data_IF_522714268221
#
_entry.id   IF_522714268221
#
_cell.length_a   1.000
_cell.length_b   1.000
_cell.length_c   1.000
_cell.angle_alpha   90.00
_cell.angle_beta   90.00
_cell.angle_gamma   90.00
#
_symmetry.space_group_name_H-M   'P 1'
#
loop_
_entity.id
_entity.type
_entity.pdbx_description
1 polymer ?
#
# COMPACT_ATOMS: atom_id res chain seq x y z
N UNK A 1 6.98 18.40 17.24
CA UNK A 1 6.60 17.32 17.56
C UNK A 1 6.96 16.39 17.88
N UNK A 2 6.90 15.21 18.89
CA UNK A 2 7.54 14.41 18.96
C UNK A 2 6.64 12.98 18.74
N UNK A 3 7.47 11.96 18.11
CA UNK A 3 6.54 11.00 17.77
C UNK A 3 5.78 10.17 19.31
N UNK A 4 4.54 9.38 19.09
CA UNK A 4 4.14 8.76 20.14
C UNK A 4 4.02 7.57 19.77
N UNK A 5 4.34 6.30 20.05
CA UNK A 5 4.37 5.30 19.81
C UNK A 5 2.91 4.84 21.08
N UNK A 6 1.91 4.67 20.43
CA UNK A 6 0.68 3.79 19.97
C UNK A 6 0.58 2.26 20.39
N UNK A 7 0.64 1.53 21.62
CA UNK A 7 0.41 -0.04 20.99
C UNK A 7 -1.11 0.02 20.84
N UNK A 8 -1.36 -0.73 19.24
CA UNK A 8 -2.43 -0.63 18.98
C UNK A 8 -3.70 -1.41 19.70
N UNK A 9 -3.02 -2.06 20.89
CA UNK A 9 -4.15 -3.29 21.54
C UNK A 9 -4.14 -4.21 21.09
N UNK A 10 -4.51 -4.31 19.72
CA UNK A 10 -4.86 -5.18 18.60
C UNK A 10 -3.73 -6.52 18.29
N UNK A 11 -2.65 -5.96 19.35
CA UNK A 11 -1.65 -7.99 19.88
C UNK A 11 -2.50 -8.83 19.48
N UNK A 12 -3.46 -8.99 20.47
CA UNK A 12 -3.87 -10.06 20.13
C UNK A 12 -4.62 -11.12 18.72
N UNK A 13 -5.75 -10.30 18.30
CA UNK A 13 -6.27 -10.26 16.70
C UNK A 13 -4.96 -10.43 15.91
N UNK A 14 -3.93 -9.37 16.01
CA UNK A 14 -2.55 -8.99 14.66
C UNK A 14 -1.76 -10.56 15.45
N UNK A 15 -1.62 -10.88 16.46
CA UNK A 15 -0.74 -12.17 16.44
C UNK A 15 -1.35 -13.22 16.16
N UNK A 16 -2.93 -13.49 16.19
CA UNK A 16 -3.38 -14.78 15.74
C UNK A 16 -3.56 -14.94 14.25
N UNK A 17 -3.20 -13.44 13.41
CA UNK A 17 -3.26 -13.60 12.12
C UNK A 17 -1.84 -13.75 11.62
N UNK A 18 -0.83 -13.41 12.35
CA UNK A 18 0.57 -13.23 12.14
C UNK A 18 1.33 -15.32 12.45
N UNK A 19 0.93 -15.22 14.02
CA UNK A 19 1.58 -16.50 14.16
C UNK A 19 1.57 -17.79 13.20
N UNK A 20 1.12 -18.26 11.77
CA UNK A 20 1.57 -18.85 11.20
C UNK A 20 2.87 -18.94 10.50
N UNK A 21 3.31 -17.45 10.13
CA UNK A 21 4.18 -16.73 9.43
C UNK A 21 5.85 -16.53 9.80
N UNK A 22 6.53 -16.53 9.19
CA UNK A 22 7.99 -16.21 9.93
C UNK A 22 8.86 -15.64 8.87
N UNK A 23 9.82 -15.32 8.75
CA UNK A 23 11.17 -14.85 8.11
C UNK A 23 12.30 -14.80 8.54
N UNK A 24 13.43 -14.73 8.16
CA UNK A 24 14.92 -14.24 7.95
C UNK A 24 15.14 -12.82 8.90
N UNK A 25 16.40 -13.04 9.32
CA UNK A 25 16.64 -11.80 10.11
C UNK A 25 16.73 -10.44 9.33
N UNK A 26 17.52 -11.10 8.20
CA UNK A 26 17.74 -10.10 7.21
C UNK A 26 16.15 -9.60 6.54
N UNK A 27 15.06 -10.03 6.03
CA UNK A 27 13.83 -10.40 5.59
C UNK A 27 13.39 -9.60 7.19
N UNK A 28 13.44 -9.68 8.40
CA UNK A 28 12.95 -9.20 9.14
C UNK A 28 13.38 -7.56 9.72
N UNK A 29 14.69 -7.25 8.90
CA UNK A 29 15.47 -6.30 9.37
C UNK A 29 14.94 -5.00 8.09
N UNK A 30 14.41 -5.53 6.98
CA UNK A 30 14.02 -4.91 5.82
C UNK A 30 12.64 -4.53 5.84
N UNK A 31 11.53 -5.29 6.37
CA UNK A 31 10.21 -5.67 6.48
C UNK A 31 10.19 -4.64 7.80
N UNK A 32 10.82 -4.36 9.19
CA UNK A 32 10.56 -3.18 9.97
C UNK A 32 11.43 -1.77 9.78
N UNK A 33 12.20 -2.18 8.70
CA UNK A 33 12.65 -0.76 8.55
C UNK A 33 13.36 -0.09 9.72
N UNK A 34 13.41 -0.14 11.02
CA UNK A 34 14.16 0.67 12.34
C UNK A 34 14.89 0.23 12.60
N UNK A 35 15.45 -1.20 12.02
CA UNK A 35 17.05 -1.85 12.69
C UNK A 35 17.32 -2.88 11.74
N UNK A 36 19.25 -2.52 12.28
CA UNK A 36 19.87 -3.58 11.05
C UNK A 36 19.62 -5.16 11.82
N UNK A 37 20.35 -6.12 11.07
CA UNK A 37 20.08 -7.31 11.16
C UNK A 37 20.93 -7.94 12.47
N UNK A 38 21.41 -6.91 12.88
CA UNK A 38 21.96 -7.68 14.59
C UNK A 38 21.33 -7.00 15.48
N UNK A 39 20.81 -6.07 15.82
CA UNK A 39 19.31 -5.47 16.46
C UNK A 39 18.25 -6.74 16.46
N UNK A 40 17.80 -6.45 15.16
CA UNK A 40 17.01 -7.73 15.07
C UNK A 40 17.20 -9.13 15.36
N UNK A 41 18.29 -9.79 15.51
CA UNK A 41 18.55 -11.08 15.69
C UNK A 41 18.79 -10.83 17.68
N UNK A 42 19.09 -9.67 18.25
CA UNK A 42 18.83 -9.32 19.63
C UNK A 42 17.70 -8.97 20.15
N UNK A 43 16.71 -9.49 18.99
CA UNK A 43 15.20 -9.22 19.34
C UNK A 43 14.69 -10.71 19.57
N UNK A 44 15.51 -11.70 18.01
CA UNK A 44 15.19 -13.01 18.11
C UNK A 44 15.48 -13.87 19.68
N UNK A 45 16.70 -13.39 19.97
CA UNK A 45 17.35 -13.93 20.88
C UNK A 45 16.95 -14.14 22.26
N UNK A 46 15.53 -12.70 22.42
CA UNK A 46 15.58 -12.23 23.84
C UNK A 46 13.86 -12.83 23.39
N UNK A 47 13.12 -13.57 21.86
CA UNK A 47 11.50 -14.50 22.21
C UNK A 47 11.99 -15.26 22.03
N UNK A 48 13.04 -15.68 21.51
CA UNK A 48 13.12 -17.30 21.11
C UNK A 48 14.47 -17.58 21.30
N UNK A 49 14.86 -17.48 22.78
CA UNK A 49 16.58 -17.94 22.78
C UNK A 49 17.20 -19.62 22.23
N UNK A 50 16.26 -20.75 22.23
CA UNK A 50 16.31 -21.82 21.64
C UNK A 50 16.42 -21.71 20.13
N UNK A 51 15.96 -20.69 19.57
CA UNK A 51 16.21 -21.17 18.15
C UNK A 51 17.33 -20.86 17.18
N UNK A 52 17.55 -21.78 16.38
CA UNK A 52 18.86 -21.75 15.77
C UNK A 52 19.15 -20.52 14.30
N UNK A 53 20.17 -20.55 14.92
CA UNK A 53 20.90 -18.68 14.44
C UNK A 53 19.98 -18.74 12.79
N UNK A 54 20.08 -19.62 11.76
CA UNK A 54 19.80 -19.35 10.35
C UNK A 54 17.75 -20.15 10.21
N UNK A 55 17.97 -20.37 11.50
CA UNK A 55 15.90 -20.58 11.22
C UNK A 55 15.03 -19.67 11.10
N UNK A 56 14.27 -19.35 10.07
CA UNK A 56 13.16 -18.34 10.23
C UNK A 56 12.34 -18.02 11.38
N UNK A 57 12.56 -16.72 11.85
CA UNK A 57 12.32 -16.21 13.07
C UNK A 57 10.29 -15.76 13.31
N UNK A 58 9.75 -16.66 14.36
CA UNK A 58 8.22 -16.46 14.26
C UNK A 58 7.99 -15.07 14.50
N UNK A 59 6.65 -14.72 13.54
CA UNK A 59 6.23 -13.49 13.83
C UNK A 59 5.56 -13.03 14.69
N UNK A 60 4.65 -13.70 15.63
CA UNK A 60 4.20 -13.20 16.45
C UNK A 60 4.89 -13.14 17.94
N UNK A 61 6.02 -13.71 18.30
CA UNK A 61 6.68 -13.56 19.31
C UNK A 61 7.95 -12.19 19.17
N UNK A 62 8.18 -11.84 17.62
CA UNK A 62 8.82 -10.91 17.58
C UNK A 62 8.05 -9.34 17.59
N UNK A 63 6.82 -9.57 16.71
CA UNK A 63 5.96 -8.58 17.04
C UNK A 63 5.41 -8.21 18.59
N UNK A 64 5.06 -8.93 19.15
CA UNK A 64 4.84 -9.12 20.52
C UNK A 64 5.76 -8.46 22.14
N UNK A 65 7.18 -9.25 21.15
CA UNK A 65 8.44 -8.20 22.26
C UNK A 65 8.37 -7.19 21.55
N UNK A 66 8.11 -6.55 20.25
CA UNK A 66 8.26 -5.08 19.85
C UNK A 66 7.08 -3.77 20.81
N UNK A 67 6.30 -4.28 20.57
CA UNK A 67 4.67 -3.74 20.79
C UNK A 67 4.96 -3.87 22.82
N UNK A 68 5.07 -4.49 23.42
CA UNK A 68 5.41 -4.58 24.42
C UNK A 68 6.62 -3.94 25.47
N UNK A 69 7.85 -4.37 24.54
CA UNK A 69 9.11 -4.03 25.29
C UNK A 69 9.90 -3.30 24.55
N UNK A 70 10.08 -2.81 23.11
CA UNK A 70 11.05 -2.13 22.69
C UNK A 70 10.58 -0.79 22.18
N UNK A 71 9.15 -0.85 21.60
CA UNK A 71 8.54 0.37 20.97
C UNK A 71 8.52 1.40 21.90
N UNK A 72 7.38 0.83 23.32
CA UNK A 72 7.43 1.63 24.42
C UNK A 72 8.27 2.45 24.78
N UNK A 73 9.72 2.78 24.27
CA UNK A 73 11.23 3.04 24.38
C UNK A 73 11.57 4.14 23.58
N UNK A 74 11.40 5.09 23.96
CA UNK A 74 11.59 6.31 22.81
C UNK A 74 12.94 6.49 22.39
N UNK A 75 14.02 5.70 23.14
CA UNK A 75 15.37 5.86 22.62
C UNK A 75 15.68 4.52 21.56
N UNK A 76 14.69 3.85 21.56
CA UNK A 76 14.75 2.64 20.04
C UNK A 76 14.09 3.11 18.92
N UNK A 77 13.21 4.54 18.85
CA UNK A 77 13.20 4.70 17.41
C UNK A 77 13.66 5.40 16.34
N UNK A 78 13.62 5.47 15.07
CA UNK A 78 14.65 5.70 14.37
C UNK A 78 15.15 7.19 13.86
N UNK A 79 14.29 7.76 14.64
CA UNK A 79 14.81 8.96 14.42
C UNK A 79 13.86 10.43 15.38
N UNK A 80 13.92 11.62 15.16
CA UNK A 80 13.12 12.35 15.49
C UNK A 80 11.80 13.12 14.52
N UNK A 81 12.39 12.81 13.22
CA UNK A 81 11.37 12.65 12.06
C UNK A 81 9.64 12.46 12.45
N UNK A 82 9.32 13.34 12.58
CA UNK A 82 7.53 12.73 12.64
C UNK A 82 7.14 11.49 11.59
N UNK A 83 7.43 11.20 10.61
CA UNK A 83 7.14 9.93 9.88
C UNK A 83 7.64 9.00 10.29
N UNK A 84 8.71 8.34 11.61
CA UNK A 84 9.23 7.76 12.12
C UNK A 84 8.21 6.89 13.01
N UNK A 85 7.01 7.79 13.35
CA UNK A 85 6.03 7.53 14.11
C UNK A 85 5.59 6.49 13.75
N UNK A 86 4.92 6.89 12.66
CA UNK A 86 4.00 6.15 11.54
C UNK A 86 4.67 4.61 10.74
N UNK A 87 5.75 4.39 10.94
CA UNK A 87 6.55 3.14 10.58
C UNK A 87 6.57 2.24 11.69
N UNK A 88 6.18 2.68 12.91
CA UNK A 88 5.85 1.88 14.31
C UNK A 88 5.06 0.87 14.63
N UNK A 89 3.24 2.08 14.32
CA UNK A 89 2.02 1.84 13.98
C UNK A 89 2.20 0.72 13.16
N UNK A 90 2.64 0.59 12.10
CA UNK A 90 2.23 -0.40 10.86
C UNK A 90 3.07 -1.24 10.43
N UNK A 91 4.02 -1.57 11.74
CA UNK A 91 5.00 -2.86 11.53
C UNK A 91 4.63 -4.22 10.94
N UNK A 92 3.40 -4.71 11.68
CA UNK A 92 2.31 -5.53 11.49
C UNK A 92 2.40 -6.02 9.97
N UNK A 93 1.91 -4.88 9.02
CA UNK A 93 1.38 -4.84 7.90
C UNK A 93 2.76 -5.40 7.03
N UNK A 94 3.61 -3.94 7.32
CA UNK A 94 4.96 -4.29 6.69
C UNK A 94 5.76 -5.92 6.78
N UNK A 95 5.52 -6.45 7.91
CA UNK A 95 6.25 -7.72 8.30
C UNK A 95 5.31 -8.84 7.10
N UNK A 96 3.96 -8.44 6.83
CA UNK A 96 3.07 -9.09 6.07
C UNK A 96 2.84 -9.22 4.50
N UNK A 97 3.57 -7.66 4.15
CA UNK A 97 3.58 -7.34 2.86
C UNK A 97 5.16 -8.33 2.36
N UNK A 98 5.74 -8.39 3.02
CA UNK A 98 7.36 -9.12 3.16
C UNK A 98 7.05 -10.65 2.96
N UNK A 99 5.92 -11.06 3.94
CA UNK A 99 5.08 -12.57 3.45
C UNK A 99 4.91 -12.98 2.09
N UNK A 100 3.72 -11.23 1.58
CA UNK A 100 3.20 -11.90 0.80
C UNK A 100 4.40 -11.55 -0.65
N UNK A 101 5.00 -10.72 -0.34
CA UNK A 101 6.05 -10.72 -1.43
C UNK A 101 6.69 -11.99 -1.77
N UNK A 102 7.42 -13.08 -0.51
CA UNK A 102 7.99 -14.04 -0.66
C UNK A 102 6.86 -15.32 -1.37
N UNK A 103 5.44 -15.08 -0.59
CA UNK A 103 4.75 -16.21 -1.20
C UNK A 103 4.22 -15.82 -3.04
N UNK A 104 4.10 -15.05 -3.41
CA UNK A 104 3.31 -14.46 -4.54
C UNK A 104 4.90 -14.23 -5.48
N UNK A 105 5.79 -13.54 -5.43
CA UNK A 105 6.70 -12.84 -5.95
C UNK A 105 7.16 -13.54 -7.34
N UNK A 106 7.49 -14.71 -6.98
CA UNK A 106 8.15 -15.84 -7.87
C UNK A 106 7.11 -16.11 -9.41
N UNK A 107 5.84 -16.77 -8.53
CA UNK A 107 5.30 -17.61 -9.08
C UNK A 107 3.96 -16.52 -9.48
N UNK A 108 3.85 -15.42 -9.79
CA UNK A 108 2.48 -14.24 -10.24
C UNK A 108 3.63 -13.32 -11.03
N UNK A 109 4.46 -13.59 -11.18
CA UNK A 109 5.41 -11.85 -11.94
C UNK A 109 5.09 -11.48 -13.16
N UNK A 110 4.63 -12.27 -14.02
CA UNK A 110 3.76 -11.83 -15.00
C UNK A 110 2.14 -10.94 -15.03
N UNK A 111 1.56 -11.51 -13.48
CA UNK A 111 0.31 -9.97 -13.51
C UNK A 111 0.11 -9.90 -11.86
N UNK A 112 1.35 -9.05 -11.40
CA UNK A 112 1.41 -8.32 -10.20
C UNK A 112 0.53 -7.56 -10.20
N UNK A 113 0.36 -6.71 -11.67
CA UNK A 113 -0.53 -5.61 -11.61
C UNK A 113 -1.56 -6.04 -11.24
N UNK A 114 -2.49 -6.72 -11.44
CA UNK A 114 -3.95 -7.40 -10.87
C UNK A 114 -3.92 -7.49 -9.47
N UNK A 115 -2.60 -8.09 -9.20
CA UNK A 115 -2.09 -8.84 -7.82
C UNK A 115 -2.22 -7.79 -6.52
N UNK A 116 -1.89 -6.04 -7.14
CA UNK A 116 -1.45 -5.60 -6.26
C UNK A 116 -2.64 -4.76 -6.46
N UNK A 117 -3.51 -4.42 -7.50
CA UNK A 117 -5.22 -3.80 -7.90
C UNK A 117 -5.81 -4.44 -6.74
N UNK A 118 -5.87 -5.56 -6.51
CA UNK A 118 -6.48 -6.75 -5.51
C UNK A 118 -5.93 -6.21 -4.15
N UNK A 119 -5.41 -6.17 -3.97
CA UNK A 119 -4.60 -5.98 -2.60
C UNK A 119 -5.01 -4.26 -2.05
N UNK A 120 -5.02 -3.36 -3.24
CA UNK A 120 -5.06 -2.43 -2.81
C UNK A 120 -6.68 -2.04 -2.52
N UNK A 121 -7.17 -2.77 -3.49
CA UNK A 121 -8.92 -2.74 -3.32
C UNK A 121 -9.14 -3.38 -1.54
N UNK A 122 -8.65 -4.75 -1.21
CA UNK A 122 -9.28 -5.27 0.01
C UNK A 122 -8.84 -4.09 1.00
N UNK A 123 -7.14 -3.60 0.25
CA UNK A 123 -7.22 -2.43 1.51
C UNK A 123 -8.01 -1.36 2.27
N UNK A 124 -8.72 -0.63 0.66
CA UNK A 124 -9.75 -0.07 0.52
C UNK A 124 -11.36 -0.26 0.97
N UNK A 125 -11.88 -1.57 1.37
CA UNK A 125 -12.51 -2.09 1.79
C UNK A 125 -12.64 -2.33 3.17
N UNK A 126 -11.40 -2.76 3.87
CA UNK A 126 -10.67 -2.72 5.59
C UNK A 126 -10.89 -1.66 6.21
N UNK A 127 -10.02 -0.39 5.34
CA UNK A 127 -10.25 0.80 5.92
C UNK A 127 -11.91 1.23 6.44
N UNK A 128 -12.54 1.18 5.18
CA UNK A 128 -14.40 1.23 5.33
C UNK A 128 -15.38 0.47 6.32
N UNK A 129 -14.18 -0.96 6.37
CA UNK A 129 -15.05 -1.94 6.87
C UNK A 129 -15.51 -2.04 8.21
N UNK A 130 -16.95 -2.27 8.71
CA UNK A 130 -17.58 -1.77 9.89
C UNK A 130 -18.39 -3.31 10.42
N UNK A 131 -17.67 -4.10 9.66
CA UNK A 131 -18.30 -5.96 10.17
C UNK A 131 -16.83 -6.24 10.84
N UNK A 132 -17.19 -7.85 11.11
CA UNK A 132 -16.18 -8.46 12.54
C UNK A 132 -14.88 -8.60 11.46
N UNK A 133 -13.65 -8.84 11.67
CA UNK A 133 -12.13 -9.71 11.10
C UNK A 133 -12.42 -10.88 10.51
N UNK A 134 -13.28 -12.11 11.14
CA UNK A 134 -13.70 -13.06 10.95
C UNK A 134 -14.74 -12.84 9.58
N UNK A 135 -15.32 -12.01 9.51
CA UNK A 135 -16.28 -11.69 7.89
C UNK A 135 -15.00 -11.28 7.54
N UNK A 136 -14.11 -10.33 7.04
CA UNK A 136 -13.59 -9.91 6.28
C UNK A 136 -12.46 -10.95 5.43
N UNK A 137 -11.65 -12.09 6.65
CA UNK A 137 -10.64 -12.79 6.26
C UNK A 137 -11.31 -13.45 5.32
N UNK A 138 -12.83 -13.90 5.05
CA UNK A 138 -13.12 -14.65 3.84
C UNK A 138 -13.56 -14.35 2.38
N UNK A 139 -13.20 -12.76 2.23
CA UNK A 139 -13.85 -11.91 0.96
C UNK A 139 -13.47 -13.14 -0.04
N UNK A 140 -11.98 -13.26 0.19
CA UNK A 140 -11.34 -14.09 -1.20
C UNK A 140 -11.98 -15.47 -1.51
N UNK A 141 -12.19 -16.18 -0.18
CA UNK A 141 -12.87 -17.20 -0.34
C UNK A 141 -14.09 -17.76 -1.36
N UNK A 142 -14.11 -19.09 -2.18
CA UNK A 142 -15.01 -19.72 -3.00
C UNK A 142 -16.59 -18.90 -2.58
N UNK A 143 -16.71 -19.09 -1.38
CA UNK A 143 -17.69 -18.87 -0.96
C UNK A 143 -17.66 -18.12 0.45
N UNK A 144 -17.51 -17.11 0.02
CA UNK A 144 -17.36 -15.90 1.56
C UNK A 144 -18.53 -16.17 2.47
N UNK A 145 -18.40 -16.14 4.02
CA UNK A 145 -19.74 -15.58 4.78
C UNK A 145 -20.59 -14.97 4.35
N UNK A 146 -21.49 -15.31 4.83
CA UNK A 146 -23.11 -14.68 4.81
C UNK A 146 -22.89 -13.01 5.01
N UNK A 147 -22.63 -13.02 6.69
CA UNK A 147 -21.44 -11.35 7.05
C UNK A 147 -20.75 -10.70 5.95
N UNK A 148 -19.76 -11.46 5.71
CA UNK A 148 -18.63 -11.02 4.73
C UNK A 148 -19.80 -10.43 3.43
N UNK A 149 -20.96 -10.90 3.21
CA UNK A 149 -21.55 -10.21 2.13
C UNK A 149 -22.53 -9.38 2.36
N UNK A 150 -22.88 -9.08 3.81
CA UNK A 150 -23.82 -8.15 4.59
C UNK A 150 -23.13 -6.56 4.52
N UNK A 151 -21.85 -6.67 4.59
CA UNK A 151 -21.07 -5.71 5.09
C UNK A 151 -20.40 -5.34 4.02
N UNK A 152 -20.33 -5.92 2.94
CA UNK A 152 -19.72 -5.34 1.65
C UNK A 152 -20.16 -4.29 1.12
N UNK A 153 -21.37 -4.01 1.19
CA UNK A 153 -21.97 -3.09 0.09
C UNK A 153 -21.95 -1.96 1.44
N UNK A 154 -22.32 -2.16 2.60
CA UNK A 154 -21.55 -0.89 3.61
C UNK A 154 -20.62 -0.57 3.59
N UNK A 155 -19.61 -1.54 3.50
CA UNK A 155 -18.37 -0.44 3.41
C UNK A 155 -18.17 0.38 1.84
N UNK A 156 -18.64 0.00 0.78
CA UNK A 156 -18.72 0.85 -0.40
C UNK A 156 -19.56 1.82 0.16
N UNK A 157 -20.84 2.06 0.47
CA UNK A 157 -21.75 3.25 1.06
C UNK A 157 -20.82 4.03 2.13
N UNK A 158 -19.69 3.43 2.97
CA UNK A 158 -19.02 4.11 3.79
C UNK A 158 -17.54 4.98 3.13
N UNK A 159 -17.40 4.21 2.16
CA UNK A 159 -16.32 5.03 0.97
C UNK A 159 -16.83 6.53 0.67
N UNK A 160 -16.26 7.50 0.29
CA UNK A 160 -15.70 8.90 -0.43
C UNK A 160 -16.93 8.65 -1.52
N UNK A 161 -17.87 9.52 -2.08
CA UNK A 161 -19.05 9.28 -2.71
C UNK A 161 -17.96 9.30 -4.63
N UNK A 162 -16.87 10.06 -4.36
CA UNK A 162 -16.25 10.45 -5.31
C UNK A 162 -16.10 8.53 -6.30
N UNK A 163 -15.53 7.66 -5.26
CA UNK A 163 -14.96 6.38 -5.16
C UNK A 163 -16.21 5.47 -5.68
N UNK A 164 -17.44 5.71 -5.57
CA UNK A 164 -18.76 4.60 -6.00
C UNK A 164 -18.53 4.03 -7.06
N UNK A 165 -18.67 5.00 -8.12
CA UNK A 165 -17.80 3.78 -9.54
C UNK A 165 -17.13 3.57 -9.31
N UNK A 166 -15.81 3.86 -9.14
CA UNK A 166 -14.60 2.68 -9.61
C UNK A 166 -14.67 1.56 -8.64
N UNK A 167 -15.27 1.98 -7.28
CA UNK A 167 -15.46 0.79 -6.62
C UNK A 167 -16.21 -0.21 -7.04
N UNK A 168 -17.41 -0.08 -7.45
CA UNK A 168 -18.48 -0.79 -7.96
C UNK A 168 -18.03 -1.08 -9.08
N UNK A 169 -17.88 -0.85 -10.21
CA UNK A 169 -17.59 -0.82 -11.65
C UNK A 169 -16.61 -1.36 -12.27
N UNK A 170 -15.10 -1.49 -11.28
CA UNK A 170 -14.26 -1.81 -11.80
C UNK A 170 -13.03 -2.56 -10.77
N UNK A 171 -13.27 -2.64 -9.23
CA UNK A 171 -12.11 -3.13 -8.51
C UNK A 171 -13.20 -4.32 -7.69
N UNK A 172 -14.64 -3.99 -7.52
CA UNK A 172 -15.30 -5.58 -7.02
C UNK A 172 -15.67 -6.37 -7.94
N UNK A 173 -15.78 -6.12 -8.96
CA UNK A 173 -16.02 -7.54 -10.44
C UNK A 173 -14.36 -8.14 -10.16
N UNK A 174 -13.53 -7.15 -10.06
CA UNK A 174 -11.86 -7.80 -10.50
C UNK A 174 -12.11 -8.84 -8.44
N UNK A 175 -12.50 -8.33 -6.97
CA UNK A 175 -12.06 -9.05 -6.50
C UNK A 175 -13.64 -10.15 -6.15
N UNK A 176 -14.58 -10.45 -6.68
CA UNK A 176 -15.15 -11.08 -6.92
C UNK A 176 -14.64 -12.39 -7.95
N UNK A 177 -13.79 -12.09 -8.85
CA UNK A 177 -13.58 -12.77 -9.66
C UNK A 177 -12.37 -13.50 -9.62
N UNK A 178 -11.58 -13.05 -8.54
CA UNK A 178 -10.14 -13.66 -7.85
C UNK A 178 -10.78 -14.91 -6.61
N UNK A 179 -12.37 -14.45 -5.90
CA UNK A 179 -12.59 -15.80 -5.25
C UNK A 179 -12.36 -16.71 -5.61
N UNK A 180 -11.62 -17.66 -4.73
CA UNK A 180 -11.68 -19.16 -4.70
C UNK A 180 -10.44 -19.30 -5.54
N UNK A 181 -9.77 -18.35 -6.76
CA UNK A 181 -8.40 -18.56 -7.15
C UNK A 181 -7.13 -18.63 -6.54
N UNK A 182 -7.38 -18.56 -4.73
CA UNK A 182 -6.43 -18.87 -4.02
C UNK A 182 -6.72 -19.69 -3.28
N UNK A 183 -5.33 -20.53 -2.76
CA UNK A 183 -5.85 -21.67 -1.71
C UNK A 183 -6.35 -21.06 -0.01
N UNK A 184 -7.16 -21.40 0.60
CA UNK A 184 -6.88 -20.85 1.62
C UNK A 184 -6.09 -20.18 2.45
N UNK A 185 -4.51 -20.32 2.77
CA UNK A 185 -3.69 -19.76 3.37
C UNK A 185 -3.20 -18.93 2.38
N UNK A 186 -3.28 -18.78 1.35
CA UNK A 186 -2.76 -17.36 0.62
C UNK A 186 -4.00 -16.07 0.42
N UNK A 187 -5.20 -16.78 1.04
CA UNK A 187 -6.79 -16.04 0.72
C UNK A 187 -6.58 -15.19 2.02
N UNK A 188 -6.06 -16.03 2.92
CA UNK A 188 -6.29 -15.65 4.86
C UNK A 188 -5.02 -14.64 4.49
N UNK A 189 -3.95 -14.77 3.73
CA UNK A 189 -2.51 -14.04 4.04
C UNK A 189 -2.96 -12.90 3.56
N UNK A 190 -3.45 -12.87 2.14
CA UNK A 190 -3.97 -11.48 1.47
C UNK A 190 -4.97 -10.74 2.03
N UNK A 191 -5.96 -11.10 2.86
CA UNK A 191 -6.84 -10.37 3.56
C UNK A 191 -6.64 -10.18 4.89
N UNK A 192 -5.73 -11.03 5.24
CA UNK A 192 -4.84 -10.78 6.57
C UNK A 192 -4.27 -9.31 6.85
N UNK A 193 -2.88 -9.44 5.62
CA UNK A 193 -2.50 -8.73 5.32
C UNK A 193 -3.35 -6.68 4.79
N UNK A 194 -4.93 -7.29 4.19
CA UNK A 194 -5.19 -5.76 3.74
C UNK A 194 -5.97 -5.62 5.06
N UNK A 195 -6.38 -6.61 6.19
CA UNK A 195 -7.04 -5.77 7.34
C UNK A 195 -6.12 -4.72 8.23
N UNK A 196 -4.53 -5.42 8.78
CA UNK A 196 -3.24 -5.07 9.43
C UNK A 196 -3.16 -3.22 8.82
N UNK A 197 -2.89 -3.46 7.46
CA UNK A 197 -2.81 -2.44 6.70
C UNK A 197 -4.25 -1.32 6.57
N UNK A 198 -5.67 -2.05 6.45
CA UNK A 198 -7.04 -1.19 6.58
C UNK A 198 -6.42 -0.32 7.71
N UNK A 199 -6.40 -0.83 8.33
CA UNK A 199 -6.61 -0.11 10.11
C UNK A 199 -5.91 0.90 10.55
N UNK A 200 -4.58 1.19 9.68
CA UNK A 200 -3.77 2.51 9.61
C UNK A 200 -4.23 2.93 7.80
N UNK A 201 -4.77 2.81 7.60
CA UNK A 201 -4.99 3.19 6.01
C UNK A 201 -5.70 4.38 6.37
N UNK A 202 -6.65 4.79 7.28
CA UNK A 202 -7.05 6.10 7.12
C UNK A 202 -5.99 7.24 8.04
N UNK A 203 -4.72 6.82 8.51
CA UNK A 203 -4.05 7.83 8.52
C UNK A 203 -2.62 7.44 7.96
N UNK A 204 -1.93 6.93 7.33
CA UNK A 204 -0.93 6.33 6.50
C UNK A 204 -1.51 5.11 5.63
N UNK A 205 -2.41 5.07 4.88
CA UNK A 205 -2.36 4.43 3.72
C UNK A 205 -1.34 4.14 2.70
N UNK A 206 -0.67 5.30 2.51
CA UNK A 206 0.60 5.42 1.50
C UNK A 206 1.74 4.16 1.84
N UNK A 207 1.77 3.88 3.35
CA UNK A 207 2.99 3.06 4.23
C UNK A 207 2.46 1.71 3.74
N UNK A 208 1.36 0.99 3.61
CA UNK A 208 0.56 -0.05 3.31
C UNK A 208 0.84 -0.13 2.13
N UNK A 209 0.42 0.28 0.95
CA UNK A 209 0.74 -0.23 -0.59
C UNK A 209 2.31 0.04 -0.78
N UNK A 210 3.31 1.00 -0.63
CA UNK A 210 4.37 1.31 -0.79
C UNK A 210 5.03 0.29 -0.05
N UNK A 211 5.09 -0.65 1.28
CA UNK A 211 5.30 -1.50 1.94
C UNK A 211 5.51 -2.83 0.99
N UNK A 212 3.91 -3.46 0.47
CA UNK A 212 4.38 -3.87 -0.30
C UNK A 212 4.76 -3.94 -2.13
N UNK A 213 4.76 -2.52 -2.45
CA UNK A 213 5.30 -2.28 -3.40
C UNK A 213 6.95 -2.25 -3.70
N UNK A 214 7.36 -2.13 -2.50
CA UNK A 214 9.26 -2.21 -2.53
C UNK A 214 9.24 -3.97 -2.21
N UNK A 215 8.58 -4.67 -1.51
CA UNK A 215 8.54 -5.89 -0.99
C UNK A 215 9.16 -6.81 -2.50
N UNK A 216 7.70 -6.61 -3.44
CA UNK A 216 7.75 -6.60 -4.74
C UNK A 216 8.92 -6.21 -5.54
N UNK A 217 9.40 -5.31 -5.41
CA UNK A 217 9.96 -4.69 -6.42
C UNK A 217 11.61 -5.32 -6.03
N UNK A 218 12.28 -5.67 -5.06
CA UNK A 218 13.15 -6.33 -4.24
C UNK A 218 13.39 -7.47 -5.41
N UNK A 219 12.13 -7.97 -6.22
CA UNK A 219 12.46 -9.19 -7.02
C UNK A 219 13.16 -8.72 -7.90
N UNK A 220 13.54 -7.71 -8.61
CA UNK A 220 14.28 -7.42 -10.14
C UNK A 220 13.30 -6.00 -10.75
N UNK A 221 12.23 -5.40 -9.74
CA UNK A 221 11.41 -4.99 -10.38
C UNK A 221 12.06 -3.62 -10.67
N UNK A 222 12.01 -2.60 -11.81
CA UNK A 222 12.78 -1.09 -11.79
C UNK A 222 11.63 -0.27 -10.87
N UNK A 223 12.41 -0.04 -9.34
CA UNK A 223 11.84 1.20 -8.37
C UNK A 223 12.73 2.26 -9.39
N UNK A 224 11.95 3.59 -9.46
CA UNK A 224 11.93 4.83 -9.63
C UNK A 224 13.95 4.94 -9.32
N UNK A 225 14.56 5.66 -10.06
CA UNK A 225 16.07 5.58 -10.03
C UNK A 225 16.11 6.95 -8.68
N UNK A 226 16.72 7.28 -8.42
CA UNK A 226 16.96 8.45 -7.22
C UNK A 226 16.78 9.64 -8.29
N UNK A 227 18.21 9.66 -9.20
CA UNK A 227 17.95 10.97 -10.39
C UNK A 227 16.18 11.28 -10.79
N UNK A 228 15.49 10.08 -10.69
CA UNK A 228 13.67 10.30 -11.67
C UNK A 228 13.12 10.84 -10.27
N UNK A 229 13.60 10.45 -8.66
CA UNK A 229 12.55 10.94 -7.58
C UNK A 229 13.04 12.22 -7.50
N UNK A 230 14.20 12.62 -7.60
CA UNK A 230 14.97 14.02 -7.24
C UNK A 230 14.15 14.97 -8.32
N UNK A 231 14.21 14.51 -9.46
CA UNK A 231 13.33 15.60 -10.96
C UNK A 231 12.02 15.82 -10.31
N UNK A 232 11.23 14.81 -9.94
CA UNK A 232 9.74 15.14 -9.84
C UNK A 232 10.09 15.97 -8.26
N UNK A 233 10.91 15.99 -7.27
CA UNK A 233 10.90 16.63 -6.35
C UNK A 233 11.36 18.27 -6.17
N UNK A 234 12.45 18.40 -7.34
CA UNK A 234 12.46 19.36 -7.83
C UNK A 234 10.95 20.31 -8.12
N UNK A 235 10.53 19.95 -9.48
CA UNK A 235 9.29 20.43 -9.98
C UNK A 235 8.10 20.83 -8.61
N UNK A 236 8.12 19.36 -7.74
CA UNK A 236 7.00 20.41 -6.63
C UNK A 236 7.58 21.39 -5.80
N UNK A 237 9.21 21.66 -5.38
CA UNK A 237 9.49 22.33 -4.63
C UNK A 237 9.24 23.74 -5.40
N UNK A 238 9.70 23.81 -6.95
CA UNK A 238 9.39 24.61 -7.89
C UNK A 238 7.96 25.51 -7.78
N UNK A 239 6.68 24.86 -7.64
CA UNK A 239 5.66 24.44 -7.68
C UNK A 239 5.67 25.30 -6.62
N UNK A 240 5.84 24.81 -4.92
CA UNK A 240 5.97 25.34 -3.78
C UNK A 240 6.45 26.43 -4.09
N UNK A 241 7.42 27.03 -4.28
CA UNK A 241 7.98 28.19 -3.93
C UNK A 241 7.53 28.87 -4.67
N UNK A 242 6.74 28.67 -6.08
CA UNK A 242 5.73 29.81 -6.97
C UNK A 242 4.92 30.42 -6.10
N UNK A 243 3.80 29.29 -5.67
CA UNK A 243 2.84 29.02 -5.06
C UNK A 243 2.86 30.73 -4.00
N UNK A 244 4.07 29.84 -3.12
CA UNK A 244 4.32 30.98 -1.90
C UNK A 244 4.88 32.67 -2.32
N UNK A 245 5.90 32.66 -3.81
CA UNK A 245 5.99 33.70 -3.66
C UNK A 245 4.27 35.25 -4.47
N UNK A 246 3.87 34.08 -4.47
CA UNK A 246 2.44 34.54 -4.92
C UNK A 246 1.33 35.37 -3.89
N UNK A 247 1.43 35.15 -2.51
CA UNK A 247 -0.08 35.79 -1.81
C UNK A 247 -0.17 37.16 -1.30
N UNK A 248 0.13 37.83 -3.09
CA UNK A 248 -0.09 38.85 -3.44
C UNK A 248 -0.23 39.27 -4.85
N UNK A 249 -0.19 38.31 -5.58
CA UNK A 249 0.00 38.40 -6.95
C UNK A 249 -1.47 38.35 -7.67
N UNK A 250 -1.38 38.54 -9.26
CA UNK A 250 -3.14 39.25 -9.87
C UNK A 250 -3.07 37.88 -10.92
N UNK A 251 -2.20 36.89 -10.94
CA UNK A 251 -2.12 36.27 -11.76
C UNK A 251 -1.67 34.81 -11.16
N UNK A 252 -2.12 33.73 -10.70
CA UNK A 252 -1.55 32.64 -10.46
C UNK A 252 -0.76 31.79 -12.18
N UNK A 253 0.20 31.18 -11.52
CA UNK A 253 1.13 30.97 -12.78
C UNK A 253 0.56 29.23 -12.94
N UNK A 254 0.90 29.11 -14.19
CA UNK A 254 0.79 27.72 -14.63
C UNK A 254 1.46 26.62 -13.38
N UNK A 255 1.05 25.43 -12.92
CA UNK A 255 1.77 24.73 -12.43
C UNK A 255 2.79 23.97 -13.22
N UNK A 256 4.14 23.79 -12.50
CA UNK A 256 5.06 23.14 -13.64
C UNK A 256 4.78 21.37 -13.57
N UNK A 257 4.66 20.83 -14.62
CA UNK A 257 3.90 19.59 -14.59
C UNK A 257 5.19 18.55 -15.45
N UNK A 258 5.50 17.67 -14.84
CA UNK A 258 6.11 16.34 -15.05
C UNK A 258 5.47 15.41 -16.05
N UNK A 259 5.85 14.98 -17.33
CA UNK A 259 5.00 14.71 -18.03
C UNK A 259 5.38 13.28 -18.17
N UNK A 260 4.51 12.37 -18.41
CA UNK A 260 4.99 10.76 -18.59
C UNK A 260 4.31 10.41 -19.57
N UNK A 261 4.59 9.17 -20.31
CA UNK A 261 3.72 8.65 -21.66
C UNK A 261 2.23 8.53 -21.16
N UNK A 262 1.66 8.44 -21.47
CA UNK A 262 0.04 7.98 -21.87
C UNK A 262 0.15 6.43 -21.71
N UNK A 263 1.31 5.78 -21.72
CA UNK A 263 1.01 4.23 -22.16
C UNK A 263 1.18 3.03 -20.48
N UNK A 264 1.48 2.21 -21.39
CA UNK A 264 1.92 1.51 -20.05
C UNK A 264 3.32 2.06 -19.16
N UNK A 265 4.22 1.74 -19.93
CA UNK A 265 5.02 2.58 -18.78
C UNK A 265 5.12 3.42 -18.19
N UNK A 266 3.99 4.55 -18.98
CA UNK A 266 4.11 5.89 -17.95
C UNK A 266 3.12 5.57 -16.77
N UNK A 267 2.38 4.97 -16.78
CA UNK A 267 1.65 4.65 -15.70
C UNK A 267 1.88 3.82 -14.32
N UNK A 268 2.69 2.82 -15.29
CA UNK A 268 4.41 2.07 -13.90
C UNK A 268 4.58 3.00 -13.39
N UNK A 269 5.23 4.09 -14.15
CA UNK A 269 6.21 4.79 -13.82
C UNK A 269 5.38 5.89 -12.49
N UNK A 270 4.42 6.39 -12.64
CA UNK A 270 3.71 6.69 -11.96
C UNK A 270 3.00 6.04 -10.75
N UNK A 271 2.68 4.73 -11.03
CA UNK A 271 2.53 4.17 -9.66
C UNK A 271 4.14 4.65 -8.93
N UNK A 272 4.32 4.09 -9.15
CA UNK A 272 5.60 3.43 -8.68
C UNK A 272 6.54 5.11 -7.83
N UNK A 273 6.40 6.35 -8.56
CA UNK A 273 6.84 7.54 -8.08
C UNK A 273 5.69 8.03 -6.82
N UNK A 274 4.60 7.63 -6.95
CA UNK A 274 3.70 7.94 -5.80
C UNK A 274 3.66 7.01 -4.77
N UNK A 275 4.59 5.83 -5.12
CA UNK A 275 5.17 5.10 -3.79
C UNK A 275 6.14 5.18 -3.34
N UNK A 276 6.65 6.07 -4.00
CA UNK A 276 8.28 6.60 -2.98
C UNK A 276 8.20 7.74 -2.68
N UNK A 277 7.16 8.60 -3.44
CA UNK A 277 6.58 10.36 -3.05
C UNK A 277 5.23 10.60 -3.31
N UNK A 278 4.32 10.51 -2.19
CA UNK A 278 3.17 10.66 -2.48
C UNK A 278 2.33 11.78 -3.50
N UNK A 279 3.35 13.04 -2.93
CA UNK A 279 2.41 14.11 -3.58
C UNK A 279 2.81 14.37 -5.34
N UNK A 280 3.43 13.24 -5.83
CA UNK A 280 4.19 13.26 -6.98
C UNK A 280 2.91 13.33 -7.68
N UNK A 281 1.48 12.79 -7.49
CA UNK A 281 0.35 12.85 -8.53
C UNK A 281 -0.01 14.38 -8.59
N UNK A 282 0.23 15.35 -8.33
CA UNK A 282 0.18 16.90 -8.33
C UNK A 282 0.75 17.49 -9.47
N UNK A 283 1.70 16.90 -9.34
CA UNK A 283 2.93 17.16 -10.86
C UNK A 283 3.00 16.38 -12.13
N UNK A 284 2.13 15.06 -11.65
CA UNK A 284 2.31 13.83 -13.14
C UNK A 284 0.86 14.10 -13.81
N UNK A 285 1.92 14.62 -15.16
CA UNK A 285 0.47 14.54 -16.26
C UNK A 285 0.67 13.48 -17.29
N UNK A 286 0.04 12.97 -17.94
CA UNK A 286 0.25 12.41 -19.05
C UNK A 286 -0.38 12.51 -20.49
N UNK A 287 1.33 12.09 -21.55
CA UNK A 287 0.82 13.29 -22.99
C UNK A 287 -0.54 12.13 -23.25
N UNK A 288 -0.86 12.89 -24.23
CA UNK A 288 -1.45 12.13 -25.49
C UNK A 288 -0.92 10.85 -26.31
N UNK A 289 -1.54 10.04 -26.17
CA UNK A 289 -1.27 9.00 -26.96
C UNK A 289 -1.05 9.24 -28.56
N UNK A 290 0.34 9.27 -29.07
CA UNK A 290 0.55 9.48 -30.60
C UNK A 290 0.40 8.65 -31.60
N UNK A 291 -1.24 8.06 -31.97
CA UNK A 291 -1.54 7.29 -32.84
C UNK A 291 -2.81 6.52 -32.39
N UNK A 292 -4.12 6.83 -33.51
CA UNK A 292 -4.99 6.27 -33.77
C UNK A 292 -6.08 6.35 -32.65
N UNK A 293 -7.40 6.73 -32.69
CA UNK A 293 -8.69 6.96 -31.90
C UNK A 293 -9.16 5.61 -31.49
N UNK A 294 -9.98 6.12 -30.50
CA UNK A 294 -11.18 5.64 -30.09
C UNK A 294 -10.82 3.79 -29.89
N UNK A 295 -9.72 3.09 -29.49
CA UNK A 295 -10.25 1.82 -29.28
C UNK A 295 -9.54 1.48 -27.37
N UNK A 296 -10.50 1.22 -26.97
CA UNK A 296 -9.63 0.20 -25.47
C UNK A 296 -8.05 0.28 -25.07
N UNK A 297 -7.73 1.19 -24.35
CA UNK A 297 -6.73 0.81 -24.03
C UNK A 297 -5.86 -1.29 -24.38
N UNK A 298 -4.80 -1.58 -24.68
CA UNK A 298 -4.30 -2.76 -24.77
C UNK A 298 -4.41 -3.49 -23.40
N UNK A 299 -4.80 -4.38 -23.07
CA UNK A 299 -5.02 -5.16 -21.78
C UNK A 299 -3.53 -5.06 -20.90
N UNK A 300 -2.51 -5.04 -20.90
CA UNK A 300 -1.35 -4.00 -20.34
C UNK A 300 -1.45 -2.82 -19.92
N UNK A 301 -2.03 -2.36 -20.82
CA UNK A 301 -1.93 -0.52 -20.85
C UNK A 301 -3.25 -0.79 -19.45
N UNK A 302 -4.44 -1.14 -20.06
CA UNK A 302 -5.30 -0.59 -18.89
C UNK A 302 -4.92 -1.54 -17.59
N UNK A 303 -4.60 -2.32 -17.07
CA UNK A 303 -3.82 -3.08 -16.50
C UNK A 303 -2.66 -1.85 -15.73
N UNK A 304 -1.97 -1.18 -15.83
CA UNK A 304 -0.93 -0.51 -15.75
C UNK A 304 -1.92 0.51 -15.16
N UNK A 305 -2.54 1.56 -15.42
CA UNK A 305 -3.43 2.18 -15.35
C UNK A 305 -4.36 2.10 -14.06
N UNK A 306 -4.89 0.92 -14.25
CA UNK A 306 -5.65 0.28 -12.66
C UNK A 306 -4.78 0.19 -11.83
N UNK A 307 -3.64 -0.40 -11.94
CA UNK A 307 -2.96 0.02 -10.69
C UNK A 307 -2.14 1.42 -10.59
N UNK A 308 -2.45 2.42 -11.27
CA UNK A 308 -2.09 3.93 -11.00
C UNK A 308 -3.17 4.13 -10.37
N UNK A 309 -4.36 4.34 -10.75
CA UNK A 309 -5.81 4.65 -10.12
C UNK A 309 -5.61 3.47 -8.47
N UNK A 310 -5.42 2.92 -8.20
CA UNK A 310 -5.14 1.80 -7.53
C UNK A 310 -4.06 2.69 -5.94
N UNK A 311 -3.52 3.22 -6.58
CA UNK A 311 -1.99 4.37 -5.97
C UNK A 311 -2.50 5.45 -5.48
N UNK A 312 -3.16 6.37 -5.97
CA UNK A 312 -4.11 7.33 -6.16
C UNK A 312 -4.85 7.47 -4.81
N UNK A 313 -5.53 5.90 -4.92
CA UNK A 313 -7.11 6.46 -4.28
C UNK A 313 -6.31 5.31 -2.24
N UNK A 314 -4.94 5.58 -2.66
CA UNK A 314 -4.39 5.28 -0.85
C UNK A 314 -3.78 6.66 -0.50
N UNK A 315 -3.95 7.89 -1.38
CA UNK A 315 -3.91 9.35 -0.77
C UNK A 315 -4.92 9.41 0.19
N UNK A 316 -4.93 9.31 1.46
CA UNK A 316 -5.56 10.08 2.30
C UNK A 316 -6.07 11.49 2.21
N UNK A 317 -6.15 11.96 0.87
CA UNK A 317 -6.60 13.51 0.72
C UNK A 317 -7.52 13.37 -0.05
N UNK A 318 -8.06 14.26 -0.01
CA UNK A 318 -9.49 14.23 -1.32
C UNK A 318 -8.96 14.57 -2.91
N UNK A 319 -7.50 15.12 -2.65
CA UNK A 319 -7.01 15.34 -4.24
C UNK A 319 -6.83 14.57 -4.84
N UNK A 320 -5.70 13.36 -4.06
CA UNK A 320 -5.70 12.11 -4.88
C UNK A 320 -7.00 11.36 -5.13
N UNK A 321 -8.35 11.15 -4.16
CA UNK A 321 -9.06 10.37 -4.24
C UNK A 321 -10.00 11.23 -5.66
N UNK A 322 -10.36 12.26 -5.57
CA UNK A 322 -11.25 13.40 -6.62
C UNK A 322 -10.02 12.87 -7.76
N UNK A 323 -8.81 12.96 -7.97
CA UNK A 323 -7.88 12.94 -9.18
C UNK A 323 -8.22 11.41 -9.79
N UNK A 324 -8.23 10.47 -8.82
CA UNK A 324 -8.67 9.06 -9.10
C UNK A 324 -10.16 8.87 -9.86
N UNK A 325 -10.85 9.71 -9.36
CA UNK A 325 -12.59 9.29 -10.09
C UNK A 325 -12.44 10.49 -11.21
N UNK A 326 -11.90 11.22 -11.32
CA UNK A 326 -11.64 11.97 -12.41
C UNK A 326 -11.27 10.96 -13.88
N UNK A 327 -10.09 10.67 -13.25
CA UNK A 327 -9.14 10.27 -14.70
C UNK A 327 -9.90 8.56 -14.77
N UNK A 328 -10.54 7.73 -14.21
CA UNK A 328 -11.69 6.90 -14.01
C UNK A 328 -12.64 7.10 -14.91
N UNK A 329 -13.47 8.39 -14.80
CA UNK A 329 -14.61 8.80 -15.31
C UNK A 329 -14.48 9.54 -16.91
N UNK A 330 -12.86 9.90 -16.94
CA UNK A 330 -12.50 10.49 -18.68
C UNK A 330 -12.02 9.25 -19.00
N UNK A 331 -11.76 8.08 -18.26
CA UNK A 331 -11.58 6.66 -19.08
C UNK A 331 -12.68 6.02 -19.50
N UNK A 332 -13.88 6.92 -19.28
CA UNK A 332 -15.25 6.03 -19.79
C UNK A 332 -15.76 6.49 -21.10
N UNK A 333 -15.24 7.77 -20.70
CA UNK A 333 -16.26 8.75 -21.99
C UNK A 333 -15.29 8.22 -23.33
N UNK A 334 -14.22 8.18 -23.31
CA UNK A 334 -13.46 7.92 -24.48
C UNK A 334 -13.09 6.25 -24.76
#
# INVERSE_FOLDING_TARGET
YRPTYRSNGACDDLAALVAPYSLSRAQLAEATGIADEATVNSWVEQCRPDLEADAPAPFEPVLRYLDETYLPDPANWPGSNAYDEFVLENIAARMLARVVADTFGADRSGNYRELLALIATLVLIARCWAGTDEAFLTLLNAEPTAEAEEYLPEAIANAPESLHPLLTELLLPALREARGTFTAAEAQLLTGYALAAGYFAGEHPYETLNGIHIAFAADGRALPDDELIHRVEDVLKANFSAARAEAGATENPEPHEFTLPGDQEGYETAAHLIAALPQAHDVIAFSAHPGEGTSALADDCRAAFILYLCYLLLGDDESSEQRAAELYRASREN
#
